data_IF_607032330024
#
_entry.id   IF_607032330024
#
_cell.length_a   1.000
_cell.length_b   1.000
_cell.length_c   1.000
_cell.angle_alpha   90.00
_cell.angle_beta   90.00
_cell.angle_gamma   90.00
#
_symmetry.space_group_name_H-M   'P 1'
#
loop_
_entity.id
_entity.type
_entity.pdbx_description
1 polymer ?
#
# COMPACT_ATOMS: atom_id res chain seq x y z
N UNK A 1 22.28 10.02 6.55
CA UNK A 1 22.67 10.95 4.87
C UNK A 1 23.89 11.11 5.08
N UNK A 2 24.91 11.67 4.47
CA UNK A 2 25.93 12.19 4.23
C UNK A 2 26.03 13.41 2.99
N UNK A 3 26.42 14.28 3.65
CA UNK A 3 27.49 15.59 2.92
C UNK A 3 28.23 15.57 2.26
N UNK A 4 28.62 16.16 1.44
CA UNK A 4 30.08 16.46 1.04
C UNK A 4 30.54 17.30 2.03
N UNK A 5 32.22 17.67 2.00
CA UNK A 5 33.15 17.80 3.33
C UNK A 5 33.11 19.26 3.48
N UNK A 6 32.86 19.64 2.24
CA UNK A 6 32.84 21.66 2.14
C UNK A 6 31.49 22.07 2.36
N UNK A 7 30.49 21.08 2.63
CA UNK A 7 29.10 21.62 3.22
C UNK A 7 28.68 21.87 4.78
N UNK A 8 28.74 22.69 5.49
CA UNK A 8 28.09 22.54 7.07
C UNK A 8 26.89 21.92 7.10
N UNK A 9 26.89 20.48 7.17
CA UNK A 9 25.44 19.87 7.64
C UNK A 9 24.78 19.69 8.99
N UNK A 10 25.41 20.88 10.16
CA UNK A 10 25.75 20.65 11.48
C UNK A 10 24.18 21.27 11.22
N UNK A 11 23.64 22.18 10.53
CA UNK A 11 22.13 22.56 10.84
C UNK A 11 20.89 21.65 9.93
N UNK A 12 21.42 20.25 9.54
CA UNK A 12 20.85 19.71 9.05
C UNK A 12 19.61 19.08 10.04
N UNK A 13 18.41 19.07 9.97
CA UNK A 13 17.55 17.96 11.13
C UNK A 13 16.67 17.23 10.35
N UNK A 14 16.38 15.80 10.68
CA UNK A 14 15.48 15.47 9.88
C UNK A 14 13.68 16.47 10.42
N UNK A 15 13.01 16.14 9.30
CA UNK A 15 11.15 16.75 9.23
C UNK A 15 10.96 15.60 10.76
N UNK A 16 10.47 16.72 11.43
CA UNK A 16 8.93 16.13 12.43
C UNK A 16 8.29 15.20 11.54
N UNK A 17 7.72 14.30 12.60
CA UNK A 17 6.90 13.90 11.88
C UNK A 17 5.05 13.95 11.94
N UNK A 18 4.66 13.89 10.33
CA UNK A 18 3.31 14.30 10.78
C UNK A 18 2.49 13.20 11.04
N UNK A 19 1.35 13.85 11.16
CA UNK A 19 0.42 12.42 11.62
C UNK A 19 -0.88 13.22 10.94
N UNK A 20 -1.01 12.72 9.43
CA UNK A 20 -2.43 13.28 9.07
C UNK A 20 -3.61 12.68 9.69
N UNK A 21 -4.80 13.42 9.65
CA UNK A 21 -5.41 12.95 9.86
C UNK A 21 -6.95 11.85 8.60
N UNK A 22 -5.57 10.98 7.50
CA UNK A 22 -5.72 10.08 6.84
C UNK A 22 -6.18 9.14 6.89
N UNK A 23 -7.58 8.24 6.16
CA UNK A 23 -7.72 6.55 6.54
C UNK A 23 -7.46 6.25 5.18
N UNK A 24 -7.58 4.75 5.24
CA UNK A 24 -7.99 4.15 4.06
C UNK A 24 -8.96 4.26 3.06
N UNK A 25 -10.15 5.09 3.42
CA UNK A 25 -10.93 5.48 2.60
C UNK A 25 -10.70 6.41 1.63
N UNK A 26 -9.39 7.37 2.34
CA UNK A 26 -9.43 8.20 1.60
C UNK A 26 -8.69 8.02 0.16
N UNK A 27 -7.91 6.53 0.60
CA UNK A 27 -7.21 6.30 -0.67
C UNK A 27 -7.93 5.81 -1.82
N UNK A 28 -9.14 4.99 -1.46
CA UNK A 28 -9.79 4.35 -2.20
C UNK A 28 -9.98 4.87 -3.72
N UNK A 29 -10.59 4.35 -4.53
CA UNK A 29 -10.91 4.67 -5.97
C UNK A 29 -12.57 4.97 -5.87
N UNK A 30 -13.02 5.83 -6.49
CA UNK A 30 -14.51 6.64 -6.02
C UNK A 30 -15.22 5.69 -6.83
N UNK A 31 -15.33 5.31 -7.96
CA UNK A 31 -15.91 3.91 -8.45
C UNK A 31 -15.90 2.57 -8.39
N UNK A 32 -16.54 1.47 -8.51
CA UNK A 32 -16.55 0.04 -8.98
C UNK A 32 -15.30 -0.19 -9.42
N UNK A 33 -14.49 -0.99 -8.60
CA UNK A 33 -13.00 -1.44 -9.08
C UNK A 33 -13.44 -3.01 -9.21
N UNK A 34 -12.52 -3.32 -10.53
CA UNK A 34 -12.86 -4.59 -11.50
C UNK A 34 -12.88 -5.85 -10.49
N UNK A 35 -13.52 -6.71 -11.12
CA UNK A 35 -13.68 -8.35 -10.09
C UNK A 35 -12.40 -8.88 -9.52
N UNK A 36 -11.31 -8.23 -10.45
CA UNK A 36 -10.17 -9.20 -10.64
C UNK A 36 -9.42 -8.85 -8.96
N UNK A 37 -10.00 -7.76 -8.43
CA UNK A 37 -9.36 -7.41 -7.03
C UNK A 37 -10.03 -8.42 -5.93
N UNK A 38 -10.90 -8.60 -5.78
CA UNK A 38 -11.96 -9.31 -5.33
C UNK A 38 -11.08 -11.15 -5.08
N UNK A 39 -11.27 -11.47 -4.00
CA UNK A 39 -10.77 -12.97 -3.22
C UNK A 39 -11.56 -13.69 -3.85
N UNK A 40 -11.62 -14.84 -4.29
CA UNK A 40 -12.66 -15.88 -3.93
C UNK A 40 -12.46 -16.70 -2.60
N UNK A 41 -13.43 -17.70 -2.21
CA UNK A 41 -13.92 -17.73 -0.97
C UNK A 41 -12.95 -18.96 -0.81
N UNK A 42 -12.73 -19.58 -1.84
CA UNK A 42 -11.77 -20.65 -1.79
C UNK A 42 -10.03 -20.14 -1.33
N UNK A 43 -9.92 -19.23 -1.98
CA UNK A 43 -8.48 -18.51 -1.10
C UNK A 43 -8.37 -17.67 -0.18
N UNK A 44 -9.91 -17.21 0.32
CA UNK A 44 -9.60 -16.84 1.85
C UNK A 44 -10.19 -17.68 2.51
N UNK A 45 -10.16 -19.02 2.39
CA UNK A 45 -9.86 -20.03 3.48
C UNK A 45 -8.36 -20.79 3.46
N UNK A 46 -7.92 -20.94 2.31
CA UNK A 46 -6.61 -20.75 2.26
C UNK A 46 -5.67 -19.80 3.22
N UNK A 47 -6.20 -18.69 3.22
CA UNK A 47 -5.63 -17.74 3.71
C UNK A 47 -6.16 -17.99 5.61
N UNK A 48 -7.10 -18.00 5.53
CA UNK A 48 -7.11 -18.58 7.14
C UNK A 48 -6.65 -19.49 7.85
N UNK A 49 -6.34 -20.73 6.89
CA UNK A 49 -5.72 -21.80 7.13
C UNK A 49 -4.16 -21.29 7.17
N UNK A 50 -3.68 -20.55 6.32
CA UNK A 50 -1.88 -20.08 6.53
C UNK A 50 -2.02 -19.69 7.74
N UNK A 51 -3.23 -18.49 8.02
CA UNK A 51 -2.86 -17.47 9.17
C UNK A 51 -3.03 -18.33 10.19
N UNK A 52 -3.70 -19.44 10.92
CA UNK A 52 -3.93 -20.10 11.92
C UNK A 52 -2.88 -21.32 11.88
N UNK A 53 -2.07 -21.82 11.18
CA UNK A 53 -0.71 -22.21 10.52
C UNK A 53 0.35 -21.73 11.28
N UNK A 54 0.04 -20.09 11.04
CA UNK A 54 1.70 -19.39 11.52
C UNK A 54 1.54 -19.14 13.03
N UNK A 55 0.26 -18.42 13.73
CA UNK A 55 -0.62 -18.87 14.92
C UNK A 55 -0.07 -19.44 15.79
N UNK A 56 -0.48 -20.80 15.38
CA UNK A 56 0.34 -21.73 16.39
C UNK A 56 1.76 -22.14 16.41
N UNK A 57 2.62 -21.60 15.38
CA UNK A 57 3.51 -21.39 15.47
C UNK A 57 4.38 -20.47 16.52
N UNK A 58 3.53 -19.43 17.28
CA UNK A 58 3.91 -18.51 17.85
C UNK A 58 4.37 -16.81 16.74
N UNK A 59 4.20 -16.63 15.30
CA UNK A 59 4.55 -16.34 14.06
C UNK A 59 3.23 -15.25 13.72
N UNK A 60 3.14 -14.15 14.08
CA UNK A 60 2.27 -13.20 13.45
C UNK A 60 1.91 -13.09 11.72
N UNK A 61 2.22 -14.11 11.39
CA UNK A 61 2.61 -14.18 9.51
C UNK A 61 0.89 -14.38 9.10
N UNK A 62 0.39 -13.45 7.97
CA UNK A 62 -0.81 -13.59 7.72
C UNK A 62 -1.77 -12.81 7.03
N UNK A 63 -2.79 -12.78 6.01
CA UNK A 63 -3.92 -12.00 5.56
C UNK A 63 -4.10 -10.91 7.08
N UNK A 64 -4.33 -9.74 6.64
CA UNK A 64 -5.46 -8.67 7.49
C UNK A 64 -6.37 -8.10 6.88
N UNK A 65 -7.71 -8.02 7.42
CA UNK A 65 -8.75 -6.98 6.25
C UNK A 65 -8.45 -5.71 7.68
N UNK A 66 -8.16 -5.04 6.80
CA UNK A 66 -8.46 -3.30 7.46
C UNK A 66 -9.28 -2.80 7.21
N UNK A 67 -9.54 -2.06 8.63
CA UNK A 67 -10.92 -0.89 8.77
C UNK A 67 -10.43 0.20 7.80
N UNK A 68 -11.31 -0.14 6.91
CA UNK A 68 -11.39 1.71 6.07
C UNK A 68 -11.48 2.60 7.12
N UNK A 69 -11.29 3.27 8.06
CA UNK A 69 -11.09 4.40 8.74
C UNK A 69 -10.22 4.06 9.44
N UNK A 70 -9.30 3.39 9.41
CA UNK A 70 -8.26 2.64 10.09
C UNK A 70 -6.72 3.14 8.91
N UNK A 71 -5.87 2.84 9.24
CA UNK A 71 -4.29 3.28 8.50
C UNK A 71 -3.95 1.66 8.14
N UNK A 72 -3.59 2.14 6.51
CA UNK A 72 -2.84 0.45 5.96
C UNK A 72 -1.50 0.37 6.78
N UNK A 73 -1.60 -1.04 6.39
CA UNK A 73 0.22 -1.55 6.95
C UNK A 73 0.68 -1.69 5.75
N UNK A 74 2.21 -1.45 6.50
CA UNK A 74 2.95 -1.05 5.25
C UNK A 74 3.24 -2.20 4.20
N UNK A 75 3.42 -1.44 2.96
CA UNK A 75 3.38 -2.23 1.73
C UNK A 75 4.59 -2.90 1.87
N UNK A 76 4.15 -4.27 1.34
CA UNK A 76 5.65 -4.69 0.90
C UNK A 76 5.66 -5.39 -0.43
N UNK A 77 6.82 -5.53 -0.92
CA UNK A 77 7.36 -5.65 -2.74
C UNK A 77 6.88 -6.99 -2.12
N UNK A 78 5.81 -8.04 -3.11
CA UNK A 78 6.48 -9.82 -2.88
C UNK A 78 5.43 -10.68 -1.49
N UNK A 79 5.46 -11.44 -2.05
CA UNK A 79 5.21 -12.83 -1.07
C UNK A 79 3.72 -12.35 -0.75
N UNK A 80 3.16 -12.48 0.40
CA UNK A 80 1.51 -12.03 0.74
C UNK A 80 1.71 -11.08 1.12
N UNK A 81 2.57 -9.75 0.28
CA UNK A 81 2.16 -8.67 0.69
C UNK A 81 0.90 -7.49 0.63
N UNK A 82 0.17 -8.14 -0.53
CA UNK A 82 -0.69 -7.51 -1.00
C UNK A 82 -2.16 -7.82 0.35
N UNK A 83 -1.85 -9.40 0.53
CA UNK A 83 -2.86 -9.71 1.25
C UNK A 83 -2.91 -9.36 3.37
N UNK A 84 -1.59 -8.61 2.87
CA UNK A 84 -1.74 -7.70 4.72
C UNK A 84 -2.46 -6.28 4.67
N UNK A 85 -3.51 -5.87 3.65
CA UNK A 85 -3.97 -5.03 3.22
C UNK A 85 -5.51 -5.11 2.35
N UNK A 86 -5.89 -6.33 3.28
CA UNK A 86 -6.99 -6.39 2.19
C UNK A 86 -8.24 -5.45 3.06
N UNK A 87 -9.11 -5.21 2.01
CA UNK A 87 -10.17 -4.28 2.85
C UNK A 87 -11.64 -4.65 2.26
N UNK A 88 -12.66 -4.56 3.13
CA UNK A 88 -13.98 -4.77 2.86
C UNK A 88 -14.77 -3.64 1.55
N UNK A 89 -14.91 -3.66 0.63
CA UNK A 89 -15.83 -3.15 -0.13
C UNK A 89 -16.70 -3.94 -1.05
N UNK A 90 -18.26 -3.45 -0.74
CA UNK A 90 -19.26 -3.79 -0.85
C UNK A 90 -20.04 -3.30 -2.39
N UNK A 91 -19.34 -2.24 -3.10
CA UNK A 91 -19.50 -1.76 -4.48
C UNK A 91 -19.88 -3.02 -5.27
N UNK A 92 -19.11 -3.66 -5.22
CA UNK A 92 -19.08 -4.91 -6.48
C UNK A 92 -20.42 -5.34 -6.89
N UNK A 93 -21.00 -5.07 -7.70
CA UNK A 93 -22.21 -5.54 -8.50
C UNK A 93 -21.88 -6.78 -9.61
N UNK A 94 -21.04 -7.20 -10.16
CA UNK A 94 -20.88 -7.95 -10.85
C UNK A 94 -19.88 -9.20 -10.79
N UNK A 95 -19.87 -9.89 -10.29
CA UNK A 95 -19.64 -10.97 -9.24
C UNK A 95 -18.91 -12.36 -10.28
N UNK A 96 -19.07 -11.73 -11.73
CA UNK A 96 -18.62 -13.17 -12.36
C UNK A 96 -17.02 -13.22 -12.81
N UNK A 97 -16.36 -14.43 -12.14
CA UNK A 97 -15.06 -14.35 -12.16
C UNK A 97 -14.22 -14.06 -13.26
N UNK A 98 -13.30 -13.64 -13.32
CA UNK A 98 -11.98 -13.74 -14.26
C UNK A 98 -11.32 -14.95 -14.33
N UNK A 99 -10.49 -15.25 -15.37
CA UNK A 99 -10.00 -16.40 -15.60
C UNK A 99 -9.00 -16.68 -14.79
N UNK A 100 -8.08 -15.59 -13.63
CA UNK A 100 -7.05 -15.78 -12.75
C UNK A 100 -7.84 -16.14 -10.85
N UNK A 101 -9.15 -15.98 -11.00
CA UNK A 101 -10.06 -16.21 -10.10
C UNK A 101 -10.45 -17.71 -10.29
N UNK A 102 -10.10 -18.50 -9.09
CA UNK A 102 -10.84 -19.85 -9.29
C UNK A 102 -11.49 -19.95 -8.28
N UNK A 103 -13.06 -20.69 -8.28
CA UNK A 103 -13.83 -20.52 -7.47
C UNK A 103 -14.72 -19.28 -7.38
N UNK A 104 -15.72 -19.28 -6.48
CA UNK A 104 -16.48 -18.22 -6.74
C UNK A 104 -16.07 -16.99 -5.90
N UNK A 105 -16.55 -15.69 -6.30
CA UNK A 105 -15.84 -14.24 -5.92
C UNK A 105 -16.72 -14.48 -4.16
N UNK A 106 -16.17 -13.99 -3.13
CA UNK A 106 -16.83 -13.62 -2.31
C UNK A 106 -17.97 -12.43 -1.80
N UNK A 107 -18.92 -12.81 -0.99
CA UNK A 107 -20.01 -12.40 -1.04
C UNK A 107 -19.64 -11.17 -0.03
N UNK A 108 -18.60 -11.11 0.63
CA UNK A 108 -18.13 -10.65 1.72
C UNK A 108 -17.77 -9.18 1.64
N UNK A 109 -17.11 -9.09 -0.02
CA UNK A 109 -16.49 -7.59 -0.38
C UNK A 109 -15.18 -7.57 0.04
N UNK A 110 -14.25 -9.21 0.32
CA UNK A 110 -13.26 -9.04 0.69
C UNK A 110 -12.39 -8.85 -0.70
N UNK A 111 -11.59 -7.70 -0.33
CA UNK A 111 -10.39 -7.72 -1.87
C UNK A 111 -9.25 -7.14 -1.65
N UNK A 112 -8.37 -7.18 -2.66
CA UNK A 112 -7.08 -6.47 -2.53
C UNK A 112 -7.26 -4.87 -3.08
N UNK A 113 -6.13 -4.20 -2.07
CA UNK A 113 -6.53 -2.58 -2.90
C UNK A 113 -5.82 -3.13 -4.36
N UNK A 114 -6.43 -1.83 -4.95
CA UNK A 114 -5.48 -1.54 -6.61
C UNK A 114 -4.42 -0.91 -6.33
N UNK A 115 -3.34 -1.42 -7.63
CA UNK A 115 -2.28 -0.55 -8.17
C UNK A 115 -2.10 0.76 -7.80
N UNK A 116 -3.56 1.80 -8.13
CA UNK A 116 -3.78 2.94 -7.73
C UNK A 116 -4.42 3.77 -6.40
N UNK A 117 -4.83 2.66 -5.57
CA UNK A 117 -5.14 2.58 -3.96
C UNK A 117 -3.74 2.55 -3.24
N UNK A 118 -2.49 1.97 -3.97
CA UNK A 118 -1.59 1.53 -3.38
C UNK A 118 -0.29 2.84 -3.88
N UNK A 119 -0.51 3.30 -5.25
CA UNK A 119 0.03 4.79 -5.73
C UNK A 119 -0.36 5.64 -4.59
N UNK A 120 -1.37 5.80 -4.06
CA UNK A 120 -2.07 6.56 -3.72
C UNK A 120 -1.53 6.36 -2.04
N UNK A 121 -1.42 5.55 -1.25
CA UNK A 121 -0.65 5.04 0.01
C UNK A 121 0.48 5.52 -0.24
N UNK A 122 1.30 5.33 -1.20
CA UNK A 122 2.84 5.76 -1.31
C UNK A 122 3.17 7.45 -1.76
N UNK A 123 1.79 8.16 -1.60
CA UNK A 123 1.78 9.85 -1.80
C UNK A 123 2.53 10.18 -3.26
N UNK A 124 2.13 9.29 -4.30
CA UNK A 124 1.56 9.40 -6.41
C UNK A 124 0.37 10.25 -6.27
N UNK A 125 1.09 11.12 -6.94
CA UNK A 125 -0.44 11.66 -7.34
C UNK A 125 -1.56 11.31 -8.65
N UNK A 126 -2.80 11.45 -8.74
CA UNK A 126 -3.55 10.46 -9.38
C UNK A 126 -3.63 10.73 -11.03
N UNK A 127 -2.80 11.83 -11.76
CA UNK A 127 -2.36 11.80 -12.26
C UNK A 127 -1.11 10.77 -12.91
N UNK A 128 -0.23 10.63 -12.21
CA UNK A 128 0.85 9.41 -12.38
C UNK A 128 0.02 8.38 -13.09
N UNK A 129 0.87 7.81 -14.22
CA UNK A 129 0.29 6.98 -15.21
C UNK A 129 0.91 5.60 -14.66
N UNK A 130 -0.05 4.77 -14.92
CA UNK A 130 -0.02 3.02 -14.51
C UNK A 130 -0.15 2.35 -15.87
N UNK A 131 1.11 2.55 -16.30
CA UNK A 131 1.02 2.15 -18.00
C UNK A 131 1.31 0.06 -17.40
N UNK A 132 1.79 -0.09 -16.58
CA UNK A 132 2.41 -1.51 -16.41
C UNK A 132 1.36 -2.50 -16.66
N UNK A 133 1.42 -3.95 -16.34
CA UNK A 133 0.39 -4.84 -15.68
C UNK A 133 0.54 -4.48 -14.03
N UNK A 134 -0.72 -5.28 -13.65
CA UNK A 134 -0.72 -4.87 -12.38
C UNK A 134 0.33 -5.47 -11.31
N UNK A 135 0.65 -6.88 -11.13
CA UNK A 135 2.30 -7.56 -10.80
C UNK A 135 3.31 -6.65 -10.78
N UNK A 136 3.17 -5.84 -12.04
CA UNK A 136 4.78 -4.84 -11.88
C UNK A 136 4.59 -3.54 -10.78
N UNK A 137 3.06 -2.82 -10.99
CA UNK A 137 3.15 -1.91 -10.94
C UNK A 137 2.97 -2.43 -9.04
N UNK A 138 2.49 -3.50 -8.50
CA UNK A 138 2.75 -3.52 -6.97
C UNK A 138 4.20 -3.90 -6.84
N UNK A 139 5.18 -4.36 -7.44
CA UNK A 139 6.26 -4.52 -7.54
C UNK A 139 7.06 -2.97 -6.93
N UNK A 140 7.11 -2.21 -8.29
CA UNK A 140 7.08 -0.76 -8.38
C UNK A 140 6.53 0.02 -6.48
N UNK A 141 5.66 0.14 -6.62
CA UNK A 141 5.05 0.40 -5.53
C UNK A 141 5.91 0.16 -3.84
N UNK A 142 5.90 -1.66 -4.17
CA UNK A 142 6.40 -1.90 -2.96
C UNK A 142 8.22 -1.40 -2.81
N UNK A 143 8.57 -1.34 -3.88
CA UNK A 143 9.77 -0.86 -3.84
C UNK A 143 10.45 0.64 -3.37
N UNK A 144 8.90 1.58 -4.12
CA UNK A 144 9.17 2.51 -3.90
C UNK A 144 9.48 3.12 -2.39
N UNK A 145 9.63 4.50 -2.42
CA UNK A 145 9.71 5.45 -0.95
C UNK A 145 8.65 6.11 -1.31
N UNK A 146 8.00 6.61 0.48
CA UNK A 146 6.92 7.65 0.28
C UNK A 146 7.85 8.75 0.04
N UNK A 147 6.53 9.52 -1.32
CA UNK A 147 6.88 10.74 -1.65
C UNK A 147 6.88 12.02 -0.79
N UNK A 148 6.04 11.79 0.21
CA UNK A 148 5.87 12.89 1.09
C UNK A 148 6.80 12.80 1.76
N UNK A 149 7.79 11.85 2.15
CA UNK A 149 8.86 11.93 3.32
C UNK A 149 9.90 11.69 2.64
N UNK A 150 9.87 11.65 1.50
CA UNK A 150 10.97 12.00 0.56
C UNK A 150 11.13 13.93 0.06
N UNK A 151 9.69 14.12 0.31
CA UNK A 151 9.59 15.75 -0.39
C UNK A 151 10.16 16.62 1.02
N UNK A 152 9.62 16.23 2.08
CA UNK A 152 10.01 16.89 3.44
C UNK A 152 11.69 16.53 3.88
N UNK A 153 12.18 15.73 3.55
CA UNK A 153 13.93 15.27 3.59
C UNK A 153 14.35 16.27 2.88
N UNK A 154 13.97 16.29 1.61
CA UNK A 154 14.78 17.26 0.46
C UNK A 154 14.48 18.45 0.79
N UNK A 155 13.27 18.79 1.43
CA UNK A 155 13.26 20.25 1.60
C UNK A 155 14.32 21.01 2.71
N UNK A 156 14.64 20.04 3.94
CA UNK A 156 16.09 20.16 4.98
C UNK A 156 17.35 20.12 3.83
N UNK A 157 17.64 19.55 3.35
CA UNK A 157 18.21 18.99 2.18
C UNK A 157 18.51 20.24 1.52
N UNK A 158 17.88 21.45 1.33
CA UNK A 158 17.82 22.04 0.08
C UNK A 158 18.06 23.69 1.18
N UNK A 159 17.26 23.65 2.43
CA UNK A 159 17.72 24.66 3.14
C UNK A 159 19.06 24.67 3.87
N UNK A 160 20.04 23.51 3.95
CA UNK A 160 21.16 22.90 4.08
C UNK A 160 22.02 23.70 3.07
N UNK A 161 22.24 23.53 2.23
CA UNK A 161 22.09 24.06 0.67
C UNK A 161 22.54 25.45 0.25
N UNK A 162 21.60 25.92 0.51
CA UNK A 162 21.14 27.40 0.45
C UNK A 162 21.64 28.05 1.23
N UNK A 163 21.95 27.78 2.72
CA UNK A 163 22.81 28.18 3.74
C UNK A 163 23.82 28.11 3.95
N UNK A 164 24.42 26.97 3.35
CA UNK A 164 26.32 26.51 3.86
C UNK A 164 27.16 27.50 2.51
N UNK A 165 26.62 28.33 2.02
CA UNK A 165 27.60 29.42 0.89
C UNK A 165 28.03 30.85 1.56
#
# INVERSE_FOLDING_TARGET
>A
MAFRNDIDSSKFKFPEPTNPNTCIRDIMEENEVSVKYYLSTVYIDTLKKHKARHESKGNGFGYEIRDLDGKAGAIVCGGMGRERNLIIDKRLTNFVPVTHIKGEVNREGIRKMTPREWARLQGFPDDFKLELADTHLYKQFGNSVTVNVIEAIAKEIRKVLENGK
#
